data_IF_868307695299
#
_entry.id   IF_868307695299
#
_cell.length_a   1.000
_cell.length_b   1.000
_cell.length_c   1.000
_cell.angle_alpha   90.00
_cell.angle_beta   90.00
_cell.angle_gamma   90.00
#
_symmetry.space_group_name_H-M   'P 1'
#
loop_
_entity.id
_entity.type
_entity.pdbx_description
1 polymer ?
#
# COMPACT_ATOMS: atom_id res chain seq x y z
N UNK A 1 2.18 2.47 -11.85
CA UNK A 1 1.79 2.18 -10.21
C UNK A 1 1.26 0.76 -10.78
N UNK A 2 1.67 -0.76 -10.19
CA UNK A 2 1.53 -1.97 -10.30
C UNK A 2 1.09 -2.38 -8.82
N UNK A 3 -0.07 -2.94 -8.70
CA UNK A 3 -0.05 -4.02 -7.29
C UNK A 3 -0.08 -5.06 -6.91
N UNK A 4 0.28 -6.15 -6.45
CA UNK A 4 0.70 -7.43 -6.71
C UNK A 4 0.35 -7.58 -5.50
N UNK A 5 -0.80 -9.08 -5.25
CA UNK A 5 -1.19 -9.45 -3.67
C UNK A 5 -0.57 -10.94 -3.91
N UNK A 6 0.60 -10.88 -3.46
CA UNK A 6 1.10 -11.75 -3.08
C UNK A 6 0.49 -12.91 -1.81
N UNK A 7 -0.13 -12.18 -0.89
CA UNK A 7 -1.01 -13.45 -0.14
C UNK A 7 -2.23 -12.68 0.03
N UNK A 8 -3.51 -13.56 0.42
CA UNK A 8 -4.17 -12.99 0.93
C UNK A 8 -5.25 -13.69 2.04
N UNK A 9 -4.63 -14.76 2.57
CA UNK A 9 -4.93 -15.31 3.46
C UNK A 9 -4.66 -14.61 5.31
N UNK A 10 -5.79 -15.05 6.59
CA UNK A 10 -5.26 -14.36 7.12
C UNK A 10 -4.41 -15.25 8.24
N UNK A 11 -4.28 -15.73 9.37
CA UNK A 11 -3.59 -16.48 10.30
C UNK A 11 -2.84 -18.22 9.99
N UNK A 12 -3.78 -18.43 8.87
CA UNK A 12 -3.97 -19.84 8.87
C UNK A 12 -3.67 -20.23 7.42
N UNK A 13 -2.81 -20.15 6.50
CA UNK A 13 -2.36 -19.88 5.15
C UNK A 13 -3.31 -21.58 4.55
N UNK A 14 -3.61 -21.06 3.15
CA UNK A 14 -3.95 -22.24 2.79
C UNK A 14 -3.29 -22.88 1.46
N UNK A 15 -3.66 -24.09 0.59
CA UNK A 15 -2.78 -24.58 -0.43
C UNK A 15 -3.06 -23.03 -1.77
N UNK A 16 -3.84 -22.62 -1.59
CA UNK A 16 -3.75 -21.85 -2.91
C UNK A 16 -4.09 -20.33 -1.93
N UNK A 17 -3.97 -19.72 -0.70
CA UNK A 17 -3.70 -18.68 -0.50
C UNK A 17 -2.51 -18.68 0.53
N UNK A 18 -1.47 -17.54 0.57
CA UNK A 18 -0.29 -17.37 1.38
C UNK A 18 -0.88 -16.03 2.60
N UNK A 19 0.14 -16.32 3.61
CA UNK A 19 -0.59 -15.41 5.00
C UNK A 19 -0.35 -13.82 4.10
N UNK A 20 -0.86 -12.66 4.84
CA UNK A 20 -1.03 -11.83 4.27
C UNK A 20 0.77 -10.66 3.81
N UNK A 21 0.24 -10.43 2.24
CA UNK A 21 1.38 -9.56 1.82
C UNK A 21 1.06 -8.82 0.95
N UNK A 22 0.97 -7.28 0.21
CA UNK A 22 0.46 -6.57 -0.42
C UNK A 22 1.65 -6.07 -1.10
N UNK A 23 2.32 -5.92 -2.49
CA UNK A 23 3.25 -5.08 -3.05
C UNK A 23 2.91 -4.07 -3.99
N UNK A 24 3.17 -3.07 -3.66
CA UNK A 24 2.80 -1.85 -4.84
C UNK A 24 4.38 -0.70 -5.10
N UNK A 25 4.71 -1.01 -6.57
CA UNK A 25 5.29 -0.73 -7.50
C UNK A 25 5.11 0.29 -8.13
N UNK A 26 5.50 1.30 -7.90
CA UNK A 26 5.76 2.95 -8.59
C UNK A 26 7.05 3.54 -8.80
N UNK A 27 7.50 3.49 -9.72
CA UNK A 27 8.55 4.41 -10.00
C UNK A 27 9.45 3.20 -9.72
N UNK A 28 10.68 3.56 -8.87
CA UNK A 28 11.74 3.14 -8.42
C UNK A 28 11.73 2.98 -7.29
N UNK A 29 10.48 3.11 -6.43
CA UNK A 29 9.90 2.37 -4.93
C UNK A 29 9.04 0.75 -5.46
N UNK A 30 9.46 0.39 -4.13
CA UNK A 30 8.59 -0.81 -3.99
C UNK A 30 8.25 -0.69 -2.50
N UNK A 31 7.12 -1.07 -1.95
CA UNK A 31 6.05 -0.88 -0.87
C UNK A 31 5.99 -1.79 -0.95
N UNK A 32 5.76 -2.90 0.13
CA UNK A 32 5.11 -3.67 0.97
C UNK A 32 4.64 -3.71 1.86
N UNK A 33 3.43 -3.64 1.88
CA UNK A 33 2.80 -3.51 3.10
C UNK A 33 2.70 -5.24 3.71
N UNK A 34 2.62 -5.38 4.89
CA UNK A 34 2.87 -6.76 5.63
C UNK A 34 4.12 -7.44 4.83
N UNK A 35 4.38 -8.29 6.11
CA UNK A 35 5.24 -9.63 5.24
C UNK A 35 4.82 -10.62 5.85
N UNK A 36 3.80 -11.64 5.55
CA UNK A 36 3.24 -12.71 6.47
C UNK A 36 4.61 -14.02 5.69
N UNK A 37 4.42 -15.22 6.36
CA UNK A 37 5.17 -15.90 6.20
C UNK A 37 5.39 -16.58 4.77
N UNK A 38 6.25 -16.91 4.30
CA UNK A 38 6.65 -17.68 2.34
C UNK A 38 6.39 -16.40 2.13
N UNK A 39 6.35 -14.75 2.24
CA UNK A 39 6.37 -13.98 1.42
C UNK A 39 7.69 -13.49 0.26
N UNK A 40 8.63 -13.57 0.79
CA UNK A 40 10.17 -14.14 -0.54
C UNK A 40 9.31 -14.95 -1.22
N UNK A 41 9.00 -16.13 -1.07
CA UNK A 41 8.75 -17.38 -2.07
C UNK A 41 7.64 -16.65 -3.22
N UNK A 42 6.94 -15.69 -2.81
CA UNK A 42 5.71 -15.74 -3.07
C UNK A 42 6.30 -13.80 -4.27
N UNK A 43 7.46 -13.56 -4.10
CA UNK A 43 7.96 -12.74 -5.15
C UNK A 43 8.72 -13.97 -6.03
N UNK A 44 9.06 -14.90 -5.92
CA UNK A 44 9.74 -15.45 -7.00
C UNK A 44 8.47 -16.15 -7.77
N UNK A 45 7.33 -16.52 -7.20
CA UNK A 45 6.50 -17.08 -7.97
C UNK A 45 5.75 -15.44 -8.78
N UNK A 46 5.52 -14.65 -8.66
CA UNK A 46 4.96 -13.47 -8.98
C UNK A 46 6.39 -13.20 -10.14
N UNK A 47 7.39 -13.84 -9.95
CA UNK A 47 8.30 -13.13 -10.88
C UNK A 47 8.78 -11.60 -10.95
N UNK A 48 8.36 -11.41 -9.60
CA UNK A 48 9.09 -9.94 -9.25
C UNK A 48 10.14 -10.32 -8.26
N UNK A 49 11.54 -9.14 -9.09
CA UNK A 49 12.55 -9.16 -8.08
C UNK A 49 12.59 -8.79 -6.39
N UNK A 50 12.95 -9.44 -5.05
CA UNK A 50 13.01 -8.92 -4.18
C UNK A 50 13.81 -7.46 -3.64
N UNK A 51 14.51 -7.26 -4.44
CA UNK A 51 15.28 -6.32 -4.85
C UNK A 51 14.73 -5.12 -5.11
N UNK A 52 13.62 -5.13 -5.48
CA UNK A 52 12.55 -3.81 -6.00
C UNK A 52 11.99 -3.28 -4.43
N UNK A 53 11.94 -4.17 -3.45
CA UNK A 53 11.40 -3.51 -2.24
C UNK A 53 12.62 -2.50 -1.30
N UNK A 54 11.88 -1.18 -1.07
CA UNK A 54 12.54 0.00 -0.61
C UNK A 54 11.83 0.41 0.84
N UNK A 55 10.42 -0.22 1.05
CA UNK A 55 9.79 0.19 2.27
C UNK A 55 9.26 -1.02 2.52
N UNK A 56 8.93 -1.17 3.59
CA UNK A 56 8.10 -2.29 4.60
C UNK A 56 6.92 -1.53 5.21
N UNK A 57 5.69 -2.00 5.40
CA UNK A 57 4.62 -0.92 6.14
C UNK A 57 4.19 -2.00 6.75
N UNK A 58 4.19 -2.03 8.06
CA UNK A 58 4.20 -3.49 9.01
C UNK A 58 2.78 -2.90 9.48
N UNK A 59 1.55 -3.16 9.42
CA UNK A 59 0.45 -3.11 10.01
C UNK A 59 0.98 -3.47 12.04
N UNK A 60 0.76 -4.58 12.36
CA UNK A 60 1.01 -4.54 13.59
C UNK A 60 1.89 -5.89 13.79
N UNK A 61 1.94 -6.41 15.00
CA UNK A 61 2.88 -7.75 15.02
C UNK A 61 2.80 -9.07 15.80
N UNK A 62 0.94 -9.31 14.49
CA UNK A 62 0.78 -10.56 15.09
C UNK A 62 1.40 -11.51 13.55
N UNK A 63 1.93 -12.58 13.87
CA UNK A 63 2.77 -13.68 13.23
C UNK A 63 2.58 -13.26 11.63
N UNK A 64 1.68 -13.85 11.09
CA UNK A 64 0.65 -13.82 9.83
C UNK A 64 0.80 -12.24 9.39
N UNK A 65 1.61 -11.33 9.63
CA UNK A 65 1.82 -9.97 9.62
C UNK A 65 3.73 -9.83 9.51
N UNK A 66 4.02 -10.64 10.16
CA UNK A 66 5.54 -10.30 10.16
C UNK A 66 6.74 -11.56 9.95
N UNK A 67 6.02 -12.65 9.91
CA UNK A 67 7.28 -14.43 10.06
C UNK A 67 7.78 -14.29 9.18
N UNK A 68 7.54 -13.64 7.89
CA UNK A 68 8.23 -13.20 6.40
C UNK A 68 9.40 -12.36 6.75
N UNK A 69 9.49 -11.60 7.50
CA UNK A 69 10.45 -10.29 7.58
C UNK A 69 11.70 -10.98 7.74
N UNK A 70 11.84 -12.16 8.83
CA UNK A 70 13.03 -12.62 8.81
C UNK A 70 14.20 -13.32 7.58
N UNK A 71 13.15 -14.42 7.09
CA UNK A 71 13.65 -14.71 5.69
C UNK A 71 13.94 -13.82 4.21
N UNK A 72 12.74 -13.00 4.48
CA UNK A 72 13.29 -11.72 3.50
C UNK A 72 14.39 -11.07 3.40
N UNK A 73 14.70 -10.89 4.64
CA UNK A 73 16.00 -9.68 4.91
C UNK A 73 17.07 -10.63 4.64
N UNK A 74 17.04 -12.03 5.38
CA UNK A 74 18.28 -12.55 4.96
C UNK A 74 18.79 -13.03 3.51
N UNK A 75 17.19 -13.02 2.94
CA UNK A 75 17.49 -13.12 1.17
C UNK A 75 17.97 -11.78 0.21
N UNK A 76 17.78 -10.81 1.00
CA UNK A 76 18.19 -9.03 0.24
C UNK A 76 19.52 -9.60 1.01
N UNK A 77 20.10 -10.02 2.30
CA UNK A 77 21.26 -9.50 2.62
C UNK A 77 22.35 -10.75 1.78
N UNK A 78 21.67 -12.08 1.00
CA UNK A 78 22.79 -12.69 0.12
C UNK A 78 22.32 -12.30 -1.00
N UNK A 79 21.44 -11.43 -1.77
CA UNK A 79 21.59 -11.27 -3.07
C UNK A 79 22.50 -9.25 -3.06
N UNK A 80 23.06 -8.98 -2.14
CA UNK A 80 24.11 -7.95 -1.82
C UNK A 80 23.22 -6.83 -2.42
N UNK A 81 21.79 -6.79 -1.69
CA UNK A 81 20.63 -5.50 -1.51
C UNK A 81 21.61 -3.96 -1.54
N UNK A 82 22.24 -3.26 -2.03
CA UNK A 82 23.03 -1.94 -2.09
C UNK A 82 21.61 -0.49 -1.49
N UNK A 83 20.89 -0.93 -1.62
CA UNK A 83 19.97 -0.17 -1.12
C UNK A 83 19.23 -0.11 -0.08
N UNK A 84 19.06 1.03 0.42
CA UNK A 84 18.43 1.29 1.83
C UNK A 84 16.69 0.82 1.71
N UNK A 85 16.90 -0.49 3.16
CA UNK A 85 15.43 -0.51 3.24
C UNK A 85 14.65 0.11 4.55
N UNK A 86 13.67 0.98 4.36
CA UNK A 86 12.97 1.26 5.48
C UNK A 86 11.92 0.47 5.93
N UNK A 87 11.90 -0.03 6.61
CA UNK A 87 10.84 -0.21 7.82
C UNK A 87 10.43 0.48 8.76
N UNK A 88 8.36 0.78 8.59
CA UNK A 88 7.71 1.39 9.44
C UNK A 88 6.66 0.49 10.00
N UNK A 89 6.53 0.96 11.29
CA UNK A 89 5.63 -0.40 12.02
C UNK A 89 5.21 0.51 13.26
N UNK A 90 3.97 0.30 14.29
CA UNK A 90 3.81 0.93 15.02
C UNK A 90 4.58 0.82 16.57
N UNK A 91 4.07 1.05 17.53
CA UNK A 91 5.03 1.23 18.54
C UNK A 91 5.55 -0.24 19.19
N UNK A 92 7.01 -0.51 19.40
CA UNK A 92 7.63 -1.54 19.66
C UNK A 92 8.17 -2.35 18.75
N UNK A 93 8.48 -1.83 17.63
CA UNK A 93 8.76 -2.34 15.86
C UNK A 93 10.13 -2.16 16.08
N UNK A 94 11.17 -1.34 16.79
CA UNK A 94 12.35 -1.06 16.51
C UNK A 94 12.92 -2.77 17.83
N UNK A 95 12.03 -3.03 18.76
CA UNK A 95 12.54 -3.76 19.87
C UNK A 95 12.40 -5.61 19.49
N UNK A 96 11.28 -5.54 18.76
CA UNK A 96 10.88 -6.58 18.14
C UNK A 96 11.47 -7.31 16.84
N UNK A 97 12.04 -5.95 16.03
CA UNK A 97 13.38 -6.21 14.94
C UNK A 97 14.47 -6.88 15.30
N UNK A 98 14.91 -6.14 16.89
CA UNK A 98 16.39 -6.44 17.45
C UNK A 98 16.33 -7.67 17.99
N UNK A 99 15.22 -8.17 18.53
CA UNK A 99 14.86 -9.48 19.06
C UNK A 99 14.68 -10.42 17.71
N UNK A 100 14.11 -10.74 16.96
CA UNK A 100 14.41 -10.81 15.53
C UNK A 100 15.55 -11.73 15.20
N UNK A 101 16.07 -10.58 15.24
CA UNK A 101 18.00 -10.71 14.55
C UNK A 101 18.57 -11.40 15.65
N UNK A 102 17.95 -11.08 16.88
CA UNK A 102 19.32 -12.36 17.98
C UNK A 102 18.87 -13.69 17.78
N UNK A 103 17.44 -14.21 17.50
CA UNK A 103 16.89 -15.03 17.64
C UNK A 103 17.15 -15.82 16.46
N UNK A 104 18.59 -15.42 15.33
CA UNK A 104 18.70 -16.26 14.17
C UNK A 104 20.34 -15.69 13.98
N UNK A 105 20.99 -16.76 13.10
CA UNK A 105 22.10 -16.91 13.25
C UNK A 105 21.97 -16.43 11.28
N UNK A 106 22.52 -14.84 10.67
CA UNK A 106 22.63 -14.73 9.26
C UNK A 106 23.72 -13.31 9.67
N UNK A 107 24.32 -12.97 8.44
CA UNK A 107 25.55 -12.30 8.34
C UNK A 107 24.62 -10.49 7.77
N UNK A 108 23.91 -9.97 8.68
CA UNK A 108 23.19 -8.72 8.05
C UNK A 108 24.31 -7.35 7.51
N UNK A 109 24.19 -8.04 6.16
CA UNK A 109 24.78 -7.29 5.24
C UNK A 109 24.12 -5.70 4.77
N UNK A 110 22.48 -5.62 5.05
CA UNK A 110 21.56 -4.85 4.90
C UNK A 110 21.75 -3.23 5.49
N UNK A 111 21.47 -2.51 4.50
CA UNK A 111 21.08 -1.25 5.45
C UNK A 111 19.39 -1.00 5.78
N UNK A 112 19.43 -1.00 7.02
CA UNK A 112 17.92 -1.46 7.56
C UNK A 112 18.02 0.12 8.20
N UNK A 113 16.85 0.80 7.97
CA UNK A 113 16.22 1.99 8.69
C UNK A 113 14.22 1.49 9.19
N UNK A 114 14.46 1.36 10.73
CA UNK A 114 13.50 0.87 11.43
C UNK A 114 12.35 2.21 11.97
N UNK A 115 11.62 2.68 11.70
CA UNK A 115 10.95 3.91 12.28
C UNK A 115 9.26 3.22 12.73
N UNK A 116 9.30 3.26 14.47
CA UNK A 116 7.86 3.42 14.46
C UNK A 116 7.10 5.28 14.29
N UNK A 117 6.07 4.59 14.12
CA UNK A 117 5.29 5.75 13.69
C UNK A 117 3.80 5.38 14.30
N UNK A 118 2.80 6.29 14.45
CA UNK A 118 1.72 6.57 15.48
C UNK A 118 0.54 6.83 14.20
N UNK A 119 0.51 7.85 13.59
CA UNK A 119 -0.15 8.53 12.42
C UNK A 119 0.54 9.58 12.11
N UNK A 120 -0.37 10.13 10.85
CA UNK A 120 0.13 10.86 10.06
C UNK A 120 1.00 10.68 8.88
N UNK A 121 1.67 11.71 8.47
CA UNK A 121 2.70 11.60 7.14
C UNK A 121 3.91 10.11 7.81
N UNK A 122 4.10 9.16 7.27
CA UNK A 122 5.13 8.69 7.32
C UNK A 122 6.37 9.31 6.47
N UNK A 123 5.64 9.08 5.36
CA UNK A 123 7.08 9.55 4.15
C UNK A 123 6.04 10.30 3.36
N UNK A 124 6.71 11.20 2.33
CA UNK A 124 6.79 12.09 1.14
C UNK A 124 8.23 12.52 0.41
N UNK A 125 8.01 12.68 -0.56
CA UNK A 125 8.75 13.17 -1.56
C UNK A 125 7.91 14.11 -2.54
N UNK A 126 8.85 14.30 -3.77
CA UNK A 126 7.75 15.11 -5.21
C UNK A 126 6.79 14.54 -5.76
N UNK A 127 6.68 13.19 -5.84
CA UNK A 127 6.12 12.31 -6.18
C UNK A 127 4.86 11.60 -5.89
N UNK A 128 4.94 11.46 -4.38
CA UNK A 128 3.93 10.82 -3.32
C UNK A 128 3.82 10.75 -1.83
N UNK A 129 2.82 10.47 -1.29
CA UNK A 129 3.26 10.75 0.48
C UNK A 129 2.69 9.42 0.73
N UNK A 130 2.82 8.89 1.81
CA UNK A 130 2.41 7.61 2.72
C UNK A 130 2.14 8.14 4.03
N UNK A 131 0.92 7.72 4.35
CA UNK A 131 0.29 8.16 5.56
C UNK A 131 -0.01 6.89 6.54
N UNK A 132 0.50 6.87 8.01
CA UNK A 132 -0.33 5.86 8.69
C UNK A 132 -1.66 6.50 9.69
N UNK A 133 -2.64 5.58 10.22
CA UNK A 133 -4.17 5.80 10.48
C UNK A 133 -3.83 4.97 11.96
N UNK A 134 -4.69 5.02 12.90
CA UNK A 134 -4.40 3.49 14.12
C UNK A 134 -5.65 3.25 13.54
N UNK A 135 -5.80 2.00 13.86
CA UNK A 135 -7.10 1.10 13.80
C UNK A 135 -7.55 0.11 15.09
N UNK A 136 -8.33 -0.38 14.95
CA UNK A 136 -8.49 -1.16 16.17
C UNK A 136 -8.68 -3.01 15.93
N UNK A 137 -7.39 -3.39 16.53
CA UNK A 137 -7.82 -4.94 16.78
C UNK A 137 -7.15 -5.76 18.12
N UNK A 138 -7.52 -5.02 19.32
CA UNK A 138 -6.63 -5.58 20.52
C UNK A 138 -5.62 -5.12 20.91
N UNK A 139 -4.77 -4.74 19.82
CA UNK A 139 -3.30 -4.66 19.96
C UNK A 139 -2.72 -3.20 19.01
N UNK A 140 -1.91 -2.58 19.31
CA UNK A 140 -1.59 -1.24 18.24
C UNK A 140 -1.45 -1.87 17.02
N UNK A 141 -2.09 -1.43 16.11
CA UNK A 141 -2.57 -1.38 14.91
C UNK A 141 -2.49 -0.01 13.64
N UNK A 142 -1.98 -0.09 12.44
CA UNK A 142 -2.02 0.94 11.57
C UNK A 142 -2.52 0.28 10.12
N UNK A 143 -3.32 1.46 9.99
CA UNK A 143 -3.63 1.55 8.16
C UNK A 143 -3.05 2.14 7.93
N UNK A 144 -2.92 2.04 6.01
CA UNK A 144 -1.58 2.49 5.50
C UNK A 144 -2.65 3.63 4.36
N UNK A 145 -2.44 4.60 3.90
CA UNK A 145 -2.68 5.64 2.79
C UNK A 145 -1.38 5.62 1.86
N UNK A 146 -1.40 5.30 0.36
CA UNK A 146 -0.40 5.80 -0.44
C UNK A 146 -1.80 7.23 -1.30
N UNK A 147 -0.56 8.29 -1.52
CA UNK A 147 -1.48 9.15 -2.08
C UNK A 147 -0.41 10.01 -3.23
N UNK A 148 -0.90 9.69 -4.59
CA UNK A 148 0.22 10.45 -5.69
C UNK A 148 0.09 11.57 -5.77
N UNK A 149 1.31 12.02 -5.45
CA UNK A 149 0.53 13.95 -5.97
C UNK A 149 0.34 14.22 -7.52
N UNK A 150 -0.32 15.06 -7.33
CA UNK A 150 -0.66 14.97 -8.98
C UNK A 150 -0.06 15.98 -9.87
N UNK A 151 -0.10 15.90 -11.20
CA UNK A 151 1.29 15.86 -11.83
C UNK A 151 0.43 16.90 -12.94
N UNK A 152 1.18 18.00 -13.10
CA UNK A 152 0.87 18.94 -14.22
C UNK A 152 1.46 18.45 -15.91
N UNK A 153 0.69 17.98 -16.47
CA UNK A 153 0.73 17.58 -17.97
C UNK A 153 0.15 18.13 -18.75
N UNK A 154 1.43 18.55 -20.58
CA UNK A 154 1.36 19.07 -21.14
C UNK A 154 0.25 18.71 -21.96
N UNK A 155 -0.64 19.80 -22.98
CA UNK A 155 -1.61 19.55 -23.65
C UNK A 155 -1.11 19.60 -25.11
N UNK A 156 -0.58 18.28 -25.60
CA UNK A 156 0.28 18.75 -27.04
C UNK A 156 -0.66 19.68 -28.22
N UNK A 157 -2.29 19.29 -27.79
CA UNK A 157 -2.73 20.44 -28.73
C UNK A 157 -2.87 21.79 -28.65
N UNK A 158 -2.80 22.04 -27.78
CA UNK A 158 -2.50 23.37 -27.31
C UNK A 158 -1.23 23.73 -27.35
N UNK A 159 -0.03 22.73 -27.11
CA UNK A 159 1.43 23.37 -27.58
C UNK A 159 1.59 23.48 -29.47
N UNK A 160 0.78 22.49 -30.32
CA UNK A 160 0.93 22.31 -31.48
C UNK A 160 0.46 24.05 -32.10
N UNK A 161 -1.18 24.76 -31.19
CA UNK A 161 -1.45 25.68 -31.35
C UNK A 161 -1.00 27.25 -31.43
N UNK A 162 -0.10 27.07 -29.95
CA UNK A 162 0.96 28.12 -29.74
C UNK A 162 2.19 27.89 -30.71
N UNK A 163 2.47 26.97 -31.52
CA UNK A 163 4.06 26.51 -32.47
C UNK A 163 4.93 26.29 -31.73
N UNK A 164 4.83 25.66 -30.77
CA UNK A 164 6.08 25.79 -29.55
C UNK A 164 6.81 24.44 -29.81
N UNK A 165 7.96 24.63 -30.28
CA UNK A 165 8.85 23.28 -30.69
C UNK A 165 9.18 22.75 -29.43
N UNK A 166 9.02 21.16 -29.76
CA UNK A 166 9.99 20.44 -28.50
C UNK A 166 10.76 20.36 -28.20
N UNK A 167 11.10 20.43 -26.69
CA UNK A 167 12.48 20.32 -26.28
C UNK A 167 12.43 21.55 -24.89
N UNK A 168 12.95 22.28 -24.30
CA UNK A 168 13.44 22.98 -23.15
C UNK A 168 12.24 23.68 -22.48
N UNK A 169 11.58 24.22 -23.68
CA UNK A 169 10.09 25.18 -23.33
C UNK A 169 9.15 24.49 -22.63
N UNK A 170 8.71 23.34 -23.57
CA UNK A 170 8.12 22.40 -22.78
C UNK A 170 8.36 22.19 -21.56
N UNK A 171 9.51 21.46 -20.81
CA UNK A 171 10.03 21.43 -19.44
C UNK A 171 9.23 22.22 -18.46
N UNK A 172 9.90 23.27 -19.12
CA UNK A 172 9.32 24.67 -17.73
C UNK A 172 8.63 25.02 -17.82
N UNK A 173 7.45 24.58 -19.14
CA UNK A 173 5.81 25.08 -18.54
C UNK A 173 5.21 23.72 -17.75
N UNK A 174 5.82 22.52 -18.08
CA UNK A 174 5.81 21.37 -16.90
C UNK A 174 6.35 22.05 -15.65
N UNK A 175 7.06 22.35 -15.64
CA UNK A 175 7.53 22.57 -14.31
C UNK A 175 7.14 24.18 -13.92
N UNK A 176 5.54 24.41 -14.07
CA UNK A 176 5.32 25.72 -13.50
C UNK A 176 5.38 26.81 -14.32
N UNK A 177 6.68 26.94 -15.12
CA UNK A 177 7.48 28.24 -15.45
C UNK A 177 6.46 28.28 -16.70
N UNK A 178 6.11 30.29 -16.80
CA UNK A 178 5.90 30.51 -18.46
C UNK A 178 7.14 31.10 -19.15
N UNK A 179 7.22 30.97 -20.32
CA UNK A 179 7.56 30.85 -20.83
C UNK A 179 7.68 32.17 -22.52
N UNK A 180 8.42 32.54 -23.37
CA UNK A 180 8.29 33.93 -24.09
C UNK A 180 8.74 32.65 -25.58
N UNK A 181 7.59 32.94 -26.41
CA UNK A 181 7.81 32.13 -27.99
C UNK A 181 6.95 33.29 -28.84
N UNK A 182 7.55 33.66 -29.54
CA UNK A 182 6.75 34.31 -30.79
C UNK A 182 6.72 35.75 -30.14
N UNK A 183 6.88 36.40 -29.57
CA UNK A 183 6.82 37.73 -28.90
C UNK A 183 5.44 37.40 -28.20
N UNK A 184 4.98 36.40 -27.98
CA UNK A 184 3.88 35.94 -27.00
C UNK A 184 4.56 35.59 -25.20
N UNK A 185 4.38 35.87 -24.20
CA UNK A 185 4.41 35.35 -23.14
C UNK A 185 3.32 34.11 -22.77
N UNK A 186 3.35 33.00 -22.41
CA UNK A 186 2.78 31.78 -22.49
C UNK A 186 3.05 31.33 -21.09
N UNK A 187 1.78 31.19 -20.71
CA UNK A 187 1.74 30.63 -19.00
C UNK A 187 1.40 29.31 -19.38
N UNK A 188 1.58 28.53 -17.95
CA UNK A 188 1.75 26.85 -17.74
C UNK A 188 0.43 26.27 -17.99
N UNK A 189 -0.93 27.33 -17.34
CA UNK A 189 -2.19 27.13 -17.76
C UNK A 189 -2.82 27.27 -19.07
N UNK A 190 -2.15 27.59 -19.91
CA UNK A 190 -2.51 28.28 -21.25
C UNK A 190 -2.51 26.35 -21.63
N UNK A 191 -1.71 25.94 -21.47
CA UNK A 191 -1.20 24.88 -22.58
C UNK A 191 -0.79 23.23 -21.33
N UNK A 192 -1.10 23.49 -20.24
CA UNK A 192 -1.15 22.60 -19.12
C UNK A 192 -2.53 22.14 -19.10
N UNK A 193 -2.67 21.06 -18.22
CA UNK A 193 -3.78 20.62 -17.64
C UNK A 193 -3.00 19.47 -16.20
N UNK A 194 -4.16 19.64 -14.84
CA UNK A 194 -3.53 18.79 -13.72
C UNK A 194 -3.99 17.27 -14.29
N UNK A 195 -3.23 15.99 -14.03
CA UNK A 195 -3.50 15.34 -13.98
C UNK A 195 -3.54 14.51 -12.42
N UNK A 196 -5.06 14.01 -11.87
CA UNK A 196 -4.95 14.17 -10.36
C UNK A 196 -4.28 12.22 -9.68
N UNK A 197 -3.32 12.36 -9.04
CA UNK A 197 -2.80 11.44 -8.45
C UNK A 197 -3.95 10.65 -7.66
N UNK A 198 -3.10 9.20 -7.93
CA UNK A 198 -4.05 8.14 -7.28
C UNK A 198 -3.89 7.84 -5.94
N UNK A 199 -4.75 7.21 -5.27
CA UNK A 199 -4.43 6.89 -3.89
C UNK A 199 -5.43 5.86 -3.56
N UNK A 200 -4.37 4.90 -3.23
CA UNK A 200 -4.41 3.72 -2.43
C UNK A 200 -4.57 3.29 -0.83
N UNK A 201 -5.67 2.92 -0.47
CA UNK A 201 -5.85 2.49 1.05
C UNK A 201 -5.70 1.13 1.27
N UNK A 202 -4.70 0.90 2.35
CA UNK A 202 -4.65 -0.44 2.63
C UNK A 202 -5.32 -0.18 4.59
N UNK A 203 -6.17 -1.47 4.73
CA UNK A 203 -6.85 -1.60 6.00
C UNK A 203 -7.20 -3.19 6.09
N UNK A 204 -6.30 -3.42 7.64
CA UNK A 204 -6.08 -4.70 7.60
C UNK A 204 -6.36 -5.00 8.93
N UNK A 205 -7.13 -5.93 9.78
CA UNK A 205 -7.18 -6.43 10.78
C UNK A 205 -7.99 -5.68 11.85
N UNK A 206 -9.15 -5.20 12.10
CA UNK A 206 -9.48 -3.85 12.65
C UNK A 206 -10.99 -4.62 12.73
N UNK A 207 -11.75 -4.12 13.96
CA UNK A 207 -13.39 -3.80 13.29
C UNK A 207 -13.57 -2.66 12.81
N UNK A 208 -14.96 -2.20 13.00
CA UNK A 208 -15.52 -1.20 11.63
C UNK A 208 -15.06 0.20 12.66
N UNK A 209 -14.41 0.96 12.62
CA UNK A 209 -13.98 2.40 13.12
C UNK A 209 -13.73 3.75 12.09
N UNK A 210 -14.02 4.55 12.59
CA UNK A 210 -14.23 6.01 12.18
C UNK A 210 -12.83 5.98 11.25
N UNK A 211 -11.51 5.69 10.99
CA UNK A 211 -10.64 5.66 10.41
C UNK A 211 -10.92 4.78 9.96
N UNK A 212 -11.14 3.64 9.23
CA UNK A 212 -11.33 3.08 8.03
C UNK A 212 -12.23 3.72 7.14
N UNK A 213 -13.01 4.91 7.60
CA UNK A 213 -13.32 5.97 6.50
C UNK A 213 -12.52 6.96 5.80
N UNK A 214 -11.74 7.34 6.77
CA UNK A 214 -10.54 8.23 6.67
C UNK A 214 -9.46 7.76 5.80
N UNK A 215 -9.19 6.69 6.08
CA UNK A 215 -8.32 5.86 5.51
C UNK A 215 -8.58 5.85 3.77
N UNK A 216 -10.35 5.57 3.62
CA UNK A 216 -10.65 5.10 2.37
C UNK A 216 -11.08 5.95 1.52
N UNK A 217 -10.76 7.49 2.11
CA UNK A 217 -11.67 8.70 1.63
C UNK A 217 -11.26 8.92 0.17
N UNK A 218 -12.09 9.23 -1.27
CA UNK A 218 -12.13 9.31 -2.25
C UNK A 218 -10.69 8.35 -3.02
N UNK A 219 -10.54 6.88 -2.10
CA UNK A 219 -9.35 5.98 -2.86
C UNK A 219 -9.93 5.63 -3.84
N UNK A 220 -8.95 5.33 -4.76
CA UNK A 220 -8.81 5.12 -6.17
C UNK A 220 -8.86 3.40 -6.03
N UNK A 221 -8.41 2.96 -5.19
CA UNK A 221 -8.22 1.74 -4.67
C UNK A 221 -8.35 1.63 -3.36
N UNK A 222 -9.46 0.73 -3.01
CA UNK A 222 -9.14 0.56 -1.50
C UNK A 222 -8.58 -1.32 -1.17
N UNK A 223 -7.83 -1.84 -0.78
CA UNK A 223 -7.93 -2.84 -0.02
C UNK A 223 -7.69 -3.14 1.28
N UNK A 224 -9.20 -3.95 1.30
CA UNK A 224 -9.75 -4.12 2.70
C UNK A 224 -9.84 -5.74 2.92
N UNK A 225 -9.97 -6.16 4.53
CA UNK A 225 -9.91 -6.92 5.27
C UNK A 225 -11.08 -7.34 5.19
N UNK A 226 -11.87 -8.61 5.05
CA UNK A 226 -12.49 -9.25 4.86
C UNK A 226 -12.81 -10.63 5.50
N UNK A 227 -12.28 -10.97 6.43
CA UNK A 227 -12.16 -11.97 7.49
C UNK A 227 -12.83 -13.05 7.04
N UNK A 228 -14.42 -12.27 7.82
CA UNK A 228 -15.76 -13.10 7.78
C UNK A 228 -17.26 -12.81 6.66
N UNK A 229 -17.72 -13.69 6.32
CA UNK A 229 -19.29 -13.19 6.20
C UNK A 229 -20.11 -12.42 7.01
N UNK A 230 -20.74 -11.92 6.50
CA UNK A 230 -22.08 -11.10 7.18
C UNK A 230 -22.88 -12.28 8.24
N UNK A 231 -22.72 -13.25 7.85
CA UNK A 231 -23.22 -14.34 8.72
C UNK A 231 -22.39 -14.53 10.19
N UNK A 232 -21.35 -14.40 10.15
CA UNK A 232 -20.57 -14.55 10.76
C UNK A 232 -20.04 -13.10 11.88
N UNK A 233 -21.08 -11.90 12.04
CA UNK A 233 -20.89 -11.26 11.82
C UNK A 233 -20.00 -10.71 13.80
N UNK A 234 -20.57 -12.04 14.50
CA UNK A 234 -20.51 -11.57 16.28
C UNK A 234 -18.80 -12.24 16.65
N UNK A 235 -18.29 -13.26 15.26
CA UNK A 235 -17.22 -13.93 15.57
C UNK A 235 -16.40 -12.87 14.87
N UNK A 236 -16.75 -12.70 14.17
CA UNK A 236 -16.04 -10.89 13.18
C UNK A 236 -15.51 -9.74 14.11
N UNK A 237 -16.33 -9.27 15.25
CA UNK A 237 -16.36 -8.53 16.33
C UNK A 237 -15.68 -9.38 17.63
N UNK A 238 -15.73 -10.32 17.94
CA UNK A 238 -14.92 -11.09 18.81
C UNK A 238 -13.52 -10.81 18.51
N UNK A 239 -13.13 -11.19 17.41
CA UNK A 239 -11.84 -11.87 17.30
C UNK A 239 -11.18 -9.79 16.83
N UNK A 240 -11.90 -8.96 16.77
CA UNK A 240 -11.50 -7.90 16.00
C UNK A 240 -11.13 -7.50 14.80
N UNK A 241 -11.98 -8.00 13.84
CA UNK A 241 -12.28 -7.84 12.00
C UNK A 241 -13.60 -7.25 11.69
N UNK A 242 -13.44 -7.58 10.49
CA UNK A 242 -14.85 -6.84 9.37
C UNK A 242 -15.31 -8.04 8.52
N UNK A 243 -16.64 -8.41 8.57
CA UNK A 243 -17.17 -8.63 7.69
C UNK A 243 -17.17 -7.82 5.80
N UNK A 244 -16.67 -9.06 4.89
CA UNK A 244 -17.01 -8.23 3.53
C UNK A 244 -17.83 -7.43 3.88
N UNK A 245 -19.15 -7.57 3.79
CA UNK A 245 -20.14 -6.35 3.90
C UNK A 245 -19.73 -5.03 4.76
N UNK A 246 -18.93 -5.30 5.79
CA UNK A 246 -18.44 -3.68 6.70
C UNK A 246 -17.46 -3.36 5.86
N UNK A 247 -16.76 -4.05 5.28
CA UNK A 247 -15.86 -3.43 4.02
C UNK A 247 -16.04 -2.98 3.14
N UNK A 248 -17.46 -3.46 2.12
CA UNK A 248 -18.08 -2.79 1.27
C UNK A 248 -18.81 -1.78 1.74
N UNK A 249 -19.35 -1.16 2.85
CA UNK A 249 -19.77 -0.04 3.66
C UNK A 249 -19.33 0.54 3.70
N UNK A 250 -17.83 0.39 4.46
CA UNK A 250 -16.86 1.14 3.90
C UNK A 250 -16.40 1.83 2.79
N UNK A 251 -16.20 0.80 1.59
CA UNK A 251 -16.03 1.30 0.45
C UNK A 251 -17.45 2.78 -0.24
N UNK A 252 -18.21 1.99 0.04
CA UNK A 252 -19.11 3.21 -0.41
C UNK A 252 -19.61 4.58 0.33
N UNK A 253 -19.41 4.45 1.68
CA UNK A 253 -19.25 5.90 2.40
C UNK A 253 -18.23 6.47 2.24
N UNK A 254 -17.35 5.99 1.53
CA UNK A 254 -15.99 6.76 1.56
C UNK A 254 -15.74 7.04 0.28
N UNK A 255 -16.49 6.72 -0.81
CA UNK A 255 -16.56 7.08 -2.65
C UNK A 255 -15.48 6.81 -2.84
N UNK A 256 -15.08 5.20 -2.48
CA UNK A 256 -14.12 4.47 -2.96
C UNK A 256 -14.27 4.48 -4.50
N UNK A 257 -13.39 4.07 -5.51
CA UNK A 257 -13.80 3.37 -6.73
C UNK A 257 -13.69 2.19 -7.21
N UNK A 258 -12.65 1.17 -5.86
CA UNK A 258 -12.61 0.39 -6.21
C UNK A 258 -12.66 -0.19 -5.00
N UNK A 259 -13.00 -1.85 -4.79
CA UNK A 259 -13.11 -2.25 -3.44
C UNK A 259 -11.95 -3.88 -4.08
N UNK A 260 -11.04 -4.50 -3.25
CA UNK A 260 -10.09 -5.55 -3.23
C UNK A 260 -10.41 -6.06 -1.98
N UNK A 261 -10.75 -7.13 -1.49
CA UNK A 261 -11.05 -7.39 -0.55
C UNK A 261 -10.11 -8.87 -0.04
N UNK A 262 -9.36 -8.57 0.81
CA UNK A 262 -8.17 -9.45 1.70
C UNK A 262 -8.17 -10.36 3.20
N UNK A 263 -7.27 -10.69 3.45
CA UNK A 263 -7.32 -11.15 4.71
C UNK A 263 -8.54 -12.43 5.27
N UNK A 264 -8.71 -13.04 4.30
CA UNK A 264 -9.49 -14.28 4.14
C UNK A 264 -9.21 -15.29 5.28
N UNK A 265 -10.21 -15.75 6.02
CA UNK A 265 -10.35 -17.03 6.75
C UNK A 265 -10.24 -18.04 6.27
N UNK A 266 -9.09 -19.39 6.59
CA UNK A 266 -8.98 -20.02 5.67
C UNK A 266 -10.34 -21.18 5.76
N UNK A 267 -11.28 -20.69 6.92
CA UNK A 267 -12.70 -21.96 6.72
C UNK A 267 -13.29 -21.43 5.73
N UNK A 268 -12.82 -20.76 4.31
CA UNK A 268 -13.50 -20.16 3.16
C UNK A 268 -12.67 -20.79 2.14
N UNK A 269 -12.99 -21.86 1.30
CA UNK A 269 -12.26 -22.59 0.40
C UNK A 269 -12.01 -21.99 -0.96
N UNK A 270 -13.40 -21.06 -1.14
CA UNK A 270 -13.49 -19.82 -1.92
C UNK A 270 -14.12 -18.44 -1.60
N UNK A 271 -14.27 -17.94 -2.17
CA UNK A 271 -14.21 -15.90 -1.79
C UNK A 271 -15.94 -15.86 -2.21
N UNK A 272 -16.58 -16.78 -2.92
CA UNK A 272 -18.02 -16.61 -3.32
C UNK A 272 -18.95 -15.79 -2.55
N UNK A 273 -18.55 -16.78 -1.34
CA UNK A 273 -19.50 -15.67 -0.10
C UNK A 273 -19.44 -14.29 0.31
N UNK A 274 -18.35 -14.30 0.70
CA UNK A 274 -17.53 -13.01 1.01
C UNK A 274 -17.84 -11.99 -0.50
N UNK A 275 -17.84 -12.10 -1.66
CA UNK A 275 -17.89 -11.16 -3.01
C UNK A 275 -19.22 -10.81 -3.11
N UNK A 276 -20.66 -11.89 -2.95
CA UNK A 276 -21.83 -12.38 -2.45
C UNK A 276 -22.07 -10.94 -1.77
N UNK A 277 -21.61 -11.28 -0.27
CA UNK A 277 -21.90 -10.35 0.56
C UNK A 277 -21.62 -8.84 0.24
N UNK A 278 -20.60 -8.69 -0.19
CA UNK A 278 -19.41 -7.47 -0.87
C UNK A 278 -20.09 -6.79 -2.22
N UNK A 279 -20.79 -7.16 -2.70
CA UNK A 279 -21.46 -6.90 -4.00
C UNK A 279 -22.82 -6.37 -4.13
N UNK A 280 -23.93 -6.92 -2.74
CA UNK A 280 -24.80 -6.40 -2.64
C UNK A 280 -24.56 -4.63 -2.07
N UNK A 281 -23.86 -4.20 -1.92
CA UNK A 281 -23.68 -2.67 -0.86
C UNK A 281 -22.77 -1.95 -1.98
N UNK A 282 -21.36 -3.10 -2.37
CA UNK A 282 -20.99 -1.87 -3.14
C UNK A 282 -20.42 -2.30 -5.04
#
# INVERSE_FOLDING_TARGET
>A
MQITFLGTSSMVPTKERNQIAVFLSYGPEGILFDCGEGTQRQFKIAGISLTKVTKILISHWHGDHVLGLPGLIQTLSSMDYNGKLEIYGPTGTKKRMEKMFEAFVFDKRINLDVKEVKSGILFENNDFQLEAYPLEHGIEILGYRFVEKDKRKIDMKKIKKFNIPDGPLIGKLQRNKSIEHDGKKIMPDEVTYTEDGKKIAYITDTVLCDNCHKIAEDADLLICEATYSSKLVGKSEEYGHMTAKQAAQVANKSNAKQLVLIHFSARYKNTQELEEDARNIF
#
